data_IF_123757507330
#
_entry.id   IF_123757507330
#
_cell.length_a   1.000
_cell.length_b   1.000
_cell.length_c   1.000
_cell.angle_alpha   90.00
_cell.angle_beta   90.00
_cell.angle_gamma   90.00
#
_symmetry.space_group_name_H-M   'P 1'
#
loop_
_entity.id
_entity.type
_entity.pdbx_description
1 polymer ?
#
# COMPACT_ATOMS: atom_id res chain seq x y z
N UNK A 1 24.64 -12.56 13.37
CA UNK A 1 25.21 -12.82 12.29
C UNK A 1 25.81 -13.90 11.96
N UNK A 2 26.17 -15.36 13.45
CA UNK A 2 25.98 -16.66 13.83
C UNK A 2 24.73 -17.47 13.47
N UNK A 3 23.70 -16.71 13.70
CA UNK A 3 22.32 -17.21 13.59
C UNK A 3 21.20 -17.40 12.36
N UNK A 4 21.76 -16.55 11.34
CA UNK A 4 21.02 -16.60 9.92
C UNK A 4 21.64 -17.35 8.89
N UNK A 5 23.08 -17.95 8.69
CA UNK A 5 23.76 -18.10 7.63
C UNK A 5 23.29 -16.83 6.85
N UNK A 6 23.84 -17.18 5.27
CA UNK A 6 23.68 -16.73 4.01
C UNK A 6 21.91 -16.74 3.74
N UNK A 7 21.67 -15.72 3.33
CA UNK A 7 20.08 -15.60 2.97
C UNK A 7 19.26 -14.58 2.81
N UNK A 8 18.39 -14.23 2.29
CA UNK A 8 17.58 -13.46 1.50
C UNK A 8 16.98 -12.84 2.58
N UNK A 9 17.23 -11.36 2.84
CA UNK A 9 15.89 -10.79 3.91
C UNK A 9 14.79 -9.75 2.82
N UNK A 10 13.81 -10.00 2.78
CA UNK A 10 12.68 -9.32 2.37
C UNK A 10 11.74 -8.44 3.46
N UNK A 11 12.01 -7.18 3.22
CA UNK A 11 11.81 -6.02 3.70
C UNK A 11 10.50 -5.61 3.25
N UNK A 12 8.82 -5.84 3.57
CA UNK A 12 7.67 -4.90 2.97
C UNK A 12 7.59 -3.80 4.10
N UNK A 13 7.70 -3.05 3.32
CA UNK A 13 7.60 -1.72 3.93
C UNK A 13 6.22 -0.95 3.60
N UNK A 14 4.95 -0.24 4.17
CA UNK A 14 3.86 0.50 4.39
C UNK A 14 4.10 1.83 4.96
N UNK A 15 4.23 2.98 4.32
CA UNK A 15 4.78 4.45 5.46
C UNK A 15 3.82 4.97 4.82
N UNK A 16 2.87 5.56 5.84
CA UNK A 16 1.95 6.79 5.90
C UNK A 16 1.94 7.97 5.85
N UNK A 17 2.08 8.50 4.90
CA UNK A 17 1.97 9.66 4.75
C UNK A 17 1.04 10.78 4.73
N UNK A 18 0.99 11.94 5.43
CA UNK A 18 0.19 12.99 5.09
C UNK A 18 0.16 13.57 3.85
N UNK A 19 -0.97 13.53 3.21
CA UNK A 19 -1.38 13.88 1.29
C UNK A 19 -1.07 15.15 1.23
N UNK A 20 -0.50 15.18 0.13
CA UNK A 20 -0.52 16.65 -0.10
C UNK A 20 -1.83 17.28 -0.46
N UNK A 21 -2.05 18.89 -0.02
CA UNK A 21 -2.77 19.54 0.16
C UNK A 21 -3.54 19.50 -1.29
N UNK A 22 -5.34 20.19 -1.13
CA UNK A 22 -6.25 20.51 -2.31
C UNK A 22 -5.33 20.81 -3.49
N UNK A 23 -5.21 20.52 -4.70
CA UNK A 23 -4.36 21.20 -5.37
C UNK A 23 -5.28 22.68 -6.29
N UNK A 24 -4.53 23.82 -6.44
CA UNK A 24 -5.32 25.00 -6.98
C UNK A 24 -5.83 24.71 -8.80
N UNK A 25 -6.69 25.12 -8.87
CA UNK A 25 -7.18 24.80 -10.56
C UNK A 25 -8.03 26.17 -10.78
N UNK A 26 -7.58 26.65 -12.16
CA UNK A 26 -8.11 27.84 -12.45
C UNK A 26 -9.38 27.29 -13.59
N UNK A 27 -10.53 28.33 -12.79
CA UNK A 27 -11.78 28.17 -13.56
C UNK A 27 -12.76 29.17 -14.42
N UNK A 28 -12.46 29.27 -15.75
CA UNK A 28 -13.17 30.57 -16.04
C UNK A 28 -14.22 31.27 -16.19
N UNK A 29 -15.09 30.12 -15.21
CA UNK A 29 -16.49 30.69 -14.70
C UNK A 29 -16.47 30.63 -13.67
N UNK A 30 -17.06 31.78 -12.99
CA UNK A 30 -17.13 32.43 -11.38
C UNK A 30 -17.77 31.09 -10.30
N UNK A 31 -19.04 30.26 -11.23
CA UNK A 31 -19.76 29.38 -10.67
C UNK A 31 -19.26 28.04 -10.50
N UNK A 32 -18.51 27.95 -11.46
CA UNK A 32 -17.17 26.46 -11.33
C UNK A 32 -15.91 26.86 -10.33
N UNK A 33 -15.78 28.10 -10.37
CA UNK A 33 -14.46 28.39 -9.18
C UNK A 33 -15.10 28.24 -8.09
N UNK A 34 -16.68 28.80 -8.05
CA UNK A 34 -17.51 29.24 -6.63
C UNK A 34 -17.36 27.19 -5.77
N UNK A 35 -17.87 26.89 -6.75
CA UNK A 35 -18.01 25.27 -5.97
C UNK A 35 -16.77 24.37 -5.80
N UNK A 36 -15.70 24.79 -6.23
CA UNK A 36 -14.20 24.50 -6.54
C UNK A 36 -13.86 25.19 -4.97
N UNK A 37 -13.76 26.31 -4.66
CA UNK A 37 -13.50 26.79 -3.17
C UNK A 37 -14.20 26.27 -1.94
N UNK A 38 -15.29 26.19 -2.11
CA UNK A 38 -16.68 25.17 -0.61
C UNK A 38 -15.88 23.85 -0.93
N UNK A 39 -15.58 23.29 -2.06
CA UNK A 39 -15.09 21.72 -2.09
C UNK A 39 -13.86 22.26 -1.30
N UNK A 40 -12.68 22.88 -1.84
CA UNK A 40 -11.32 22.66 -1.13
C UNK A 40 -11.39 23.34 0.39
N UNK A 41 -12.38 24.38 0.56
CA UNK A 41 -12.79 24.53 2.20
C UNK A 41 -13.28 23.59 2.92
N UNK A 42 -14.02 22.56 2.63
CA UNK A 42 -14.33 21.64 3.19
C UNK A 42 -13.29 20.70 3.50
N UNK A 43 -12.58 20.37 2.27
CA UNK A 43 -11.13 19.59 2.45
C UNK A 43 -10.14 19.43 3.49
N UNK A 44 -10.37 20.51 2.99
CA UNK A 44 -9.29 21.60 3.83
C UNK A 44 -9.74 21.36 6.18
N UNK A 45 -10.64 21.91 5.76
CA UNK A 45 -11.50 21.76 7.42
C UNK A 45 -11.75 20.75 7.77
N UNK A 46 -11.37 19.26 6.94
CA UNK A 46 -11.69 18.07 7.15
C UNK A 46 -10.20 17.46 7.76
N UNK A 47 -9.33 18.10 7.94
CA UNK A 47 -8.41 18.14 8.90
C UNK A 47 -7.18 17.30 8.30
N UNK A 48 -6.29 16.62 8.92
CA UNK A 48 -4.92 16.03 7.85
C UNK A 48 -5.68 14.77 7.12
N UNK A 49 -5.14 14.33 6.26
CA UNK A 49 -5.50 13.33 4.92
C UNK A 49 -4.33 12.77 4.75
N UNK A 50 -4.26 11.62 4.65
CA UNK A 50 -2.81 10.79 4.48
C UNK A 50 -2.99 9.12 3.41
N UNK A 51 -1.77 8.99 2.85
CA UNK A 51 -1.51 8.13 2.08
C UNK A 51 -0.79 7.39 2.65
N UNK A 52 -0.84 6.36 1.76
CA UNK A 52 0.43 5.03 2.29
C UNK A 52 0.81 4.58 0.74
N UNK A 53 2.59 4.62 1.18
CA UNK A 53 3.62 4.50 -0.15
C UNK A 53 4.36 2.55 0.54
N UNK A 54 4.19 2.27 -0.92
CA UNK A 54 4.89 0.66 -0.28
C UNK A 54 6.17 0.49 -0.77
N UNK A 55 6.97 0.10 -0.05
CA UNK A 55 7.84 -0.30 -0.74
C UNK A 55 8.70 -1.95 -0.58
N UNK A 56 9.55 -2.72 -0.95
CA UNK A 56 10.03 -4.10 -0.98
C UNK A 56 11.45 -3.75 -1.18
N UNK A 57 12.21 -4.05 0.20
CA UNK A 57 13.22 -4.30 -0.30
C UNK A 57 14.21 -5.52 0.08
N UNK A 58 14.57 -5.72 -1.17
CA UNK A 58 15.49 -6.98 -1.02
C UNK A 58 16.94 -7.62 -0.56
N UNK A 59 17.52 -7.54 0.68
CA UNK A 59 18.67 -7.88 1.35
C UNK A 59 19.09 -9.02 1.11
N UNK A 60 20.56 -9.12 0.19
CA UNK A 60 21.42 -10.75 0.51
C UNK A 60 22.16 -10.40 1.39
N UNK A 61 22.32 -11.28 2.43
CA UNK A 61 23.59 -11.54 3.43
C UNK A 61 24.32 -12.87 2.89
N UNK A 62 25.33 -12.57 2.39
CA UNK A 62 26.17 -13.55 1.87
C UNK A 62 26.88 -14.34 3.59
N UNK A 63 27.10 -15.81 3.15
CA UNK A 63 27.53 -16.63 4.19
C UNK A 63 28.73 -15.40 4.39
N UNK A 64 29.19 -15.59 6.02
CA UNK A 64 30.03 -15.08 6.60
C UNK A 64 31.43 -16.47 6.55
N UNK A 65 31.85 -15.66 5.44
CA UNK A 65 33.48 -16.60 4.85
C UNK A 65 33.70 -17.25 6.63
N UNK A 66 32.97 -18.76 6.89
CA UNK A 66 33.71 -19.69 7.89
C UNK A 66 34.75 -20.45 7.39
N UNK A 67 34.72 -20.55 6.10
CA UNK A 67 35.91 -20.89 5.27
C UNK A 67 36.86 -19.92 5.46
N UNK A 68 37.15 -18.92 5.44
CA UNK A 68 38.24 -17.86 5.59
C UNK A 68 38.59 -17.89 7.30
N UNK A 69 37.62 -17.81 8.23
CA UNK A 69 38.00 -17.78 9.67
C UNK A 69 38.01 -18.61 9.92
N UNK A 70 38.18 -20.35 9.02
CA UNK A 70 38.82 -21.38 9.88
C UNK A 70 40.12 -21.54 8.84
N UNK A 71 40.00 -21.09 7.77
CA UNK A 71 41.52 -20.75 7.22
C UNK A 71 42.19 -20.01 7.63
N UNK A 72 42.03 -18.80 7.93
CA UNK A 72 42.93 -18.30 8.77
C UNK A 72 43.05 -18.51 10.12
N UNK A 73 42.72 -19.54 11.00
CA UNK A 73 42.96 -19.92 12.23
C UNK A 73 43.76 -21.19 11.80
N UNK A 74 43.56 -21.88 10.41
CA UNK A 74 44.21 -23.20 10.10
C UNK A 74 45.87 -23.09 9.67
N UNK A 75 46.02 -21.19 8.91
CA UNK A 75 46.64 -21.78 7.64
C UNK A 75 47.58 -20.41 7.30
N UNK A 76 48.89 -19.60 8.67
CA UNK A 76 49.91 -19.33 8.05
C UNK A 76 50.51 -19.06 7.28
N UNK A 77 49.81 -20.05 6.35
CA UNK A 77 50.81 -20.26 4.63
C UNK A 77 49.98 -20.52 3.20
N UNK A 78 49.25 -19.35 2.76
CA UNK A 78 48.65 -19.67 1.51
C UNK A 78 48.68 -18.32 0.92
N UNK A 79 49.25 -18.08 -0.32
CA UNK A 79 49.37 -16.51 -1.01
C UNK A 79 48.13 -16.19 -1.83
N UNK A 80 47.43 -17.25 -1.82
CA UNK A 80 46.03 -17.13 -2.86
C UNK A 80 44.79 -17.47 -2.12
N UNK A 81 44.11 -16.44 -1.37
CA UNK A 81 42.44 -16.51 -0.68
C UNK A 81 42.17 -16.29 -2.45
N UNK A 82 41.42 -16.75 -3.65
CA UNK A 82 40.70 -16.98 -4.28
C UNK A 82 39.65 -16.34 -3.52
N UNK A 83 39.64 -14.96 -2.93
CA UNK A 83 38.74 -13.85 -3.53
C UNK A 83 36.87 -13.70 -3.76
N UNK A 84 35.76 -14.40 -3.17
CA UNK A 84 34.90 -14.54 -4.21
C UNK A 84 34.89 -13.56 -4.86
N UNK A 85 34.97 -13.75 -6.18
CA UNK A 85 34.14 -12.82 -7.31
C UNK A 85 32.62 -12.03 -7.28
N UNK A 86 32.89 -10.70 -6.63
CA UNK A 86 32.10 -9.95 -6.16
C UNK A 86 30.74 -9.77 -7.41
N UNK A 87 31.27 -9.68 -8.42
CA UNK A 87 30.87 -9.32 -9.71
C UNK A 87 29.80 -10.49 -10.03
N UNK A 88 30.23 -11.89 -9.76
CA UNK A 88 29.28 -12.66 -9.91
C UNK A 88 28.35 -12.68 -8.92
N UNK A 89 28.66 -12.68 -7.32
CA UNK A 89 27.51 -12.62 -6.56
C UNK A 89 26.95 -11.07 -6.81
N UNK A 90 27.11 -10.14 -7.38
CA UNK A 90 26.14 -9.08 -7.99
C UNK A 90 25.26 -9.54 -9.12
N UNK A 91 25.90 -10.19 -9.78
CA UNK A 91 25.24 -10.60 -11.22
C UNK A 91 24.33 -11.45 -10.81
N UNK A 92 24.70 -12.38 -9.82
CA UNK A 92 23.32 -13.63 -9.30
C UNK A 92 22.32 -12.54 -8.17
N UNK A 93 22.71 -11.52 -7.64
CA UNK A 93 21.88 -10.43 -6.81
C UNK A 93 20.77 -10.22 -7.68
N UNK A 94 21.16 -9.27 -8.64
CA UNK A 94 20.61 -8.71 -9.81
C UNK A 94 19.62 -9.51 -10.72
N UNK A 95 20.39 -10.52 -10.99
CA UNK A 95 18.85 -11.49 -12.01
C UNK A 95 18.20 -12.01 -11.03
N UNK A 96 18.23 -11.92 -9.05
CA UNK A 96 17.23 -12.57 -8.24
C UNK A 96 16.15 -11.52 -7.62
N UNK A 97 16.69 -10.59 -7.80
CA UNK A 97 16.09 -8.86 -7.91
C UNK A 97 14.80 -8.93 -9.25
N UNK A 98 15.34 -8.94 -10.17
CA UNK A 98 14.75 -8.78 -11.60
C UNK A 98 13.51 -9.90 -11.97
N UNK A 99 14.18 -10.76 -11.20
CA UNK A 99 12.81 -11.90 -10.89
C UNK A 99 11.83 -12.11 -10.01
N UNK A 100 12.09 -11.18 -8.86
CA UNK A 100 11.34 -11.07 -7.99
C UNK A 100 10.35 -9.39 -8.60
N UNK A 101 10.72 -8.57 -9.59
CA UNK A 101 10.02 -7.57 -9.39
C UNK A 101 9.08 -8.27 -10.90
N UNK A 102 9.72 -8.93 -11.90
CA UNK A 102 8.82 -9.90 -12.92
C UNK A 102 7.80 -10.18 -12.16
N UNK A 103 7.69 -10.98 -10.79
CA UNK A 103 6.77 -11.77 -10.16
C UNK A 103 5.91 -11.10 -9.71
N UNK A 104 6.56 -10.03 -8.98
CA UNK A 104 5.49 -8.83 -8.68
C UNK A 104 4.86 -8.17 -9.84
N UNK A 105 5.29 -7.88 -10.67
CA UNK A 105 4.98 -7.71 -11.60
C UNK A 105 3.38 -8.40 -12.41
N UNK A 106 3.41 -9.73 -12.42
CA UNK A 106 2.78 -10.51 -12.92
C UNK A 106 0.97 -10.07 -11.72
N UNK A 107 0.88 -9.47 -10.49
CA UNK A 107 0.09 -9.30 -10.13
C UNK A 107 -0.73 -7.83 -9.22
N UNK A 108 0.36 -7.31 -9.23
CA UNK A 108 0.55 -5.59 -8.95
C UNK A 108 0.21 -5.34 -9.79
N UNK A 109 -0.91 -3.82 -9.44
CA UNK A 109 -1.19 -3.22 -10.91
C UNK A 109 0.04 -1.83 -11.29
N UNK A 110 0.82 -1.57 -10.39
CA UNK A 110 2.04 -0.99 -10.80
C UNK A 110 3.12 -1.47 -9.88
N UNK A 111 4.65 -1.75 -10.05
CA UNK A 111 5.68 -2.26 -9.73
C UNK A 111 6.90 -1.83 -10.35
N UNK A 112 8.06 -1.40 -9.78
CA UNK A 112 8.88 -0.74 -10.25
C UNK A 112 9.87 -0.76 -9.78
N UNK A 113 11.09 -1.19 -9.67
CA UNK A 113 12.52 -0.53 -8.95
C UNK A 113 12.72 0.54 -9.31
N UNK A 114 13.20 1.23 -7.80
CA UNK A 114 13.96 2.68 -7.90
C UNK A 114 14.96 3.05 -8.39
N UNK A 115 15.11 4.32 -9.32
CA UNK A 115 16.37 4.40 -9.59
C UNK A 115 17.74 4.96 -8.31
N UNK A 116 18.52 5.24 -8.73
CA UNK A 116 19.93 5.88 -7.46
C UNK A 116 19.37 6.55 -6.92
N UNK A 117 18.60 7.20 -7.18
CA UNK A 117 18.33 8.92 -6.29
C UNK A 117 17.47 8.50 -5.49
N UNK A 118 15.95 8.23 -6.11
CA UNK A 118 15.16 7.45 -5.53
C UNK A 118 15.21 6.67 -4.38
N UNK A 119 15.93 5.89 -4.37
CA UNK A 119 16.43 4.82 -3.54
C UNK A 119 17.27 5.40 -2.49
N UNK A 120 18.29 6.22 -2.53
CA UNK A 120 18.64 7.22 -1.56
C UNK A 120 17.57 7.95 -0.71
N UNK A 121 16.80 8.66 -1.30
CA UNK A 121 15.69 9.32 -0.73
C UNK A 121 14.87 8.14 -0.17
N UNK A 122 14.44 7.59 -0.79
CA UNK A 122 13.96 6.32 0.07
C UNK A 122 14.54 6.38 1.74
N UNK A 123 15.65 5.77 1.25
CA UNK A 123 16.84 5.48 2.49
C UNK A 123 16.84 6.48 3.48
N UNK A 124 16.71 7.80 2.85
CA UNK A 124 17.71 8.75 3.77
C UNK A 124 16.24 9.13 4.53
N UNK A 125 14.54 8.83 3.90
CA UNK A 125 13.70 9.30 4.63
C UNK A 125 13.24 8.11 5.32
N UNK A 126 13.65 7.16 5.85
CA UNK A 126 13.41 6.01 7.20
C UNK A 126 14.44 6.29 7.95
N UNK A 127 15.68 7.53 8.06
CA UNK A 127 16.02 7.75 9.04
C UNK A 127 16.27 8.95 9.64
N UNK A 128 15.40 9.67 8.59
CA UNK A 128 15.54 11.38 8.90
C UNK A 128 13.84 11.69 9.01
N UNK A 129 13.92 12.80 9.81
CA UNK A 129 12.68 13.66 10.16
C UNK A 129 12.51 14.68 8.97
N UNK A 130 13.65 14.77 7.83
CA UNK A 130 13.69 15.96 6.99
C UNK A 130 13.07 15.30 5.49
N UNK A 131 12.42 15.48 5.21
CA UNK A 131 11.53 15.22 3.26
C UNK A 131 11.97 15.88 2.31
N UNK A 132 13.57 15.42 1.80
CA UNK A 132 13.61 15.95 0.23
C UNK A 132 14.55 15.12 -0.29
N UNK A 133 14.89 15.47 -1.47
CA UNK A 133 15.47 14.34 -2.96
C UNK A 133 16.56 14.29 -2.35
N UNK A 134 17.61 13.16 -2.17
CA UNK A 134 18.95 12.99 -1.79
C UNK A 134 19.45 12.74 -3.36
N UNK A 135 20.69 13.92 -4.03
CA UNK A 135 21.09 13.27 -4.72
C UNK A 135 22.26 12.53 -4.93
N UNK A 136 22.83 11.79 -5.76
CA UNK A 136 23.88 10.66 -6.44
C UNK A 136 25.05 11.35 -6.03
N UNK A 137 26.28 11.25 -5.53
CA UNK A 137 27.26 11.79 -5.04
C UNK A 137 27.80 12.02 -6.48
N UNK A 138 28.71 12.50 -6.99
CA UNK A 138 29.96 12.02 -7.69
C UNK A 138 30.96 11.40 -7.62
N UNK A 139 31.50 11.35 -6.58
CA UNK A 139 32.78 10.68 -5.91
C UNK A 139 31.73 9.81 -4.87
N UNK A 140 32.04 8.41 -4.72
CA UNK A 140 32.01 7.70 -4.45
C UNK A 140 31.76 7.12 -2.22
N UNK A 141 30.75 7.81 -1.61
CA UNK A 141 30.40 7.78 -0.51
C UNK A 141 30.09 6.82 0.34
N UNK A 142 30.65 6.90 1.87
CA UNK A 142 29.73 5.54 2.55
C UNK A 142 28.23 6.40 2.59
N UNK A 143 27.19 5.40 2.22
CA UNK A 143 26.02 5.86 2.87
C UNK A 143 25.67 6.65 3.80
N UNK A 144 26.31 6.31 5.68
CA UNK A 144 26.22 7.15 6.18
C UNK A 144 26.37 8.72 6.39
N UNK A 145 27.06 8.82 5.46
CA UNK A 145 27.96 9.86 5.12
C UNK A 145 27.14 10.62 4.51
N UNK A 146 26.41 10.22 3.63
CA UNK A 146 25.36 10.71 2.87
C UNK A 146 23.59 10.92 2.93
N UNK A 147 23.22 9.78 3.93
CA UNK A 147 21.56 9.60 4.60
C UNK A 147 21.59 10.75 5.43
N UNK A 148 22.87 10.77 6.72
CA UNK A 148 22.53 10.80 7.99
C UNK A 148 22.28 12.51 8.15
N UNK A 149 21.21 13.19 8.60
CA UNK A 149 21.09 14.41 8.82
C UNK A 149 20.83 14.95 10.29
N UNK A 150 20.31 13.99 10.91
CA UNK A 150 19.00 13.65 11.69
C UNK A 150 19.76 12.80 12.99
N UNK A 151 19.91 13.26 14.31
CA UNK A 151 20.45 12.77 15.32
C UNK A 151 19.30 11.81 16.35
N UNK A 152 19.99 10.25 16.03
CA UNK A 152 18.98 9.96 16.51
C UNK A 152 19.26 9.97 18.76
N UNK A 153 18.90 10.04 19.35
CA UNK A 153 18.83 9.38 20.79
C UNK A 153 18.11 8.78 21.17
N UNK A 154 19.25 7.50 21.90
CA UNK A 154 18.73 6.41 22.30
C UNK A 154 18.69 6.20 23.89
N UNK A 155 17.75 5.48 24.55
CA UNK A 155 17.27 4.88 25.61
C UNK A 155 15.88 4.33 25.53
N UNK A 156 15.17 3.87 26.97
CA UNK A 156 14.20 4.05 26.54
C UNK A 156 12.72 4.33 26.16
N UNK A 157 13.01 5.67 25.34
CA UNK A 157 11.86 6.08 24.75
C UNK A 157 13.08 7.10 23.78
N UNK A 158 13.37 6.47 22.44
CA UNK A 158 14.55 7.09 21.78
C UNK A 158 13.54 8.24 20.72
N UNK A 159 14.45 9.07 20.44
CA UNK A 159 13.81 10.57 19.48
C UNK A 159 14.63 10.06 18.37
N UNK A 160 13.98 10.59 16.99
CA UNK A 160 15.06 11.10 16.23
C UNK A 160 15.21 12.66 16.07
N UNK A 161 16.08 13.14 16.21
CA UNK A 161 15.81 14.83 15.72
C UNK A 161 15.12 15.48 16.77
N UNK A 162 13.88 15.89 16.50
CA UNK A 162 12.54 16.29 17.91
C UNK A 162 11.93 15.25 18.15
N UNK A 163 11.66 14.62 17.06
CA UNK A 163 10.38 13.64 17.01
C UNK A 163 10.22 12.31 18.16
N UNK A 164 10.26 12.31 19.30
CA UNK A 164 9.57 11.24 20.36
C UNK A 164 9.22 9.49 18.95
N UNK A 165 10.19 8.73 19.47
CA UNK A 165 9.52 7.40 18.27
C UNK A 165 8.92 6.43 19.68
N UNK A 166 7.97 6.10 18.83
CA UNK A 166 7.41 4.53 19.57
C UNK A 166 7.42 3.51 18.56
N UNK A 167 8.22 2.63 19.06
CA UNK A 167 7.51 1.10 17.95
C UNK A 167 6.90 0.42 18.92
N UNK A 168 5.89 -0.64 18.28
CA UNK A 168 5.01 -1.88 18.01
C UNK A 168 5.45 -2.93 17.59
N UNK A 169 5.77 -4.10 18.26
CA UNK A 169 6.18 -5.14 17.69
C UNK A 169 4.96 -6.68 17.58
N UNK A 170 4.30 -7.23 17.01
CA UNK A 170 3.85 -7.97 16.70
C UNK A 170 4.16 -9.13 16.85
N UNK A 171 3.88 -10.22 18.05
CA UNK A 171 4.55 -11.13 18.73
C UNK A 171 4.20 -12.56 18.30
N UNK A 172 2.60 -12.58 18.26
CA UNK A 172 1.68 -13.65 18.09
C UNK A 172 0.47 -13.57 17.33
N UNK A 173 -0.26 -14.13 16.45
CA UNK A 173 -0.94 -14.25 15.37
C UNK A 173 -2.48 -15.03 16.36
N UNK A 174 -3.81 -14.76 16.01
CA UNK A 174 -4.94 -14.87 16.14
C UNK A 174 -5.08 -16.57 15.42
N UNK A 175 -6.23 -17.19 16.18
CA UNK A 175 -6.03 -18.23 15.43
C UNK A 175 -6.45 -18.49 14.06
N UNK A 176 -7.57 -17.19 13.46
CA UNK A 176 -7.85 -17.37 12.04
C UNK A 176 -7.36 -15.55 11.93
N UNK A 177 -6.53 -15.02 10.92
CA UNK A 177 -6.24 -14.28 10.02
C UNK A 177 -6.57 -14.77 8.58
N UNK A 178 -6.34 -13.06 7.84
CA UNK A 178 -6.47 -13.13 6.62
C UNK A 178 -5.58 -12.14 6.44
N UNK A 179 -5.23 -12.15 4.69
CA UNK A 179 -4.94 -11.30 3.95
C UNK A 179 -5.43 -9.57 4.26
N UNK A 180 -4.96 -8.59 4.64
CA UNK A 180 -5.16 -7.01 4.78
C UNK A 180 -5.83 -7.27 6.12
N UNK A 181 -5.88 -8.03 6.89
CA UNK A 181 -5.85 -8.03 8.51
C UNK A 181 -5.81 -6.36 9.50
N UNK A 182 -4.92 -6.47 9.00
CA UNK A 182 -4.57 -4.90 9.25
C UNK A 182 -4.11 -3.96 8.78
N UNK A 183 -5.49 -3.91 7.59
CA UNK A 183 -5.92 -2.69 7.32
C UNK A 183 -6.65 -1.66 7.18
N UNK A 184 -7.03 -2.06 9.09
CA UNK A 184 -7.84 -1.19 9.84
C UNK A 184 -7.22 0.00 10.15
N UNK A 185 -5.86 -0.30 10.00
CA UNK A 185 -4.51 0.75 10.53
C UNK A 185 -4.69 1.88 9.36
N UNK A 186 -5.31 1.81 7.84
CA UNK A 186 -5.49 2.51 7.04
C UNK A 186 -6.33 3.91 7.07
N UNK A 187 -7.43 3.31 8.67
CA UNK A 187 -8.39 4.44 9.21
C UNK A 187 -7.63 5.27 9.91
N UNK A 188 -6.44 4.93 10.47
CA UNK A 188 -6.04 6.49 11.33
C UNK A 188 -5.76 7.52 10.67
N UNK A 189 -5.90 8.70 11.54
CA UNK A 189 -5.67 10.06 11.11
C UNK A 189 -4.05 11.00 11.21
N UNK A 190 -2.96 9.47 11.11
CA UNK A 190 -1.75 10.03 11.53
C UNK A 190 -0.77 9.25 10.79
N UNK A 191 0.22 9.59 10.61
CA UNK A 191 1.46 8.91 9.95
C UNK A 191 2.18 7.77 10.72
N UNK A 192 2.26 6.28 10.09
CA UNK A 192 3.10 5.41 10.68
C UNK A 192 3.75 4.86 9.55
N UNK A 193 4.91 4.17 10.15
CA UNK A 193 5.53 3.07 9.20
C UNK A 193 5.52 1.79 10.18
N UNK A 194 4.86 1.12 8.66
CA UNK A 194 4.87 -0.35 9.19
C UNK A 194 5.70 -1.21 8.17
N UNK A 195 6.35 -1.85 9.21
CA UNK A 195 7.17 -2.89 8.32
C UNK A 195 7.05 -4.35 8.87
N UNK A 196 7.30 -5.31 7.61
CA UNK A 196 7.57 -7.01 7.77
C UNK A 196 8.54 -7.17 7.29
N UNK A 197 9.72 -7.50 7.93
CA UNK A 197 10.75 -8.02 7.72
C UNK A 197 10.99 -9.68 7.59
N UNK A 198 11.20 -10.56 6.95
CA UNK A 198 11.23 -11.84 6.53
C UNK A 198 12.33 -12.29 6.17
N UNK A 199 12.99 -13.58 6.79
CA UNK A 199 14.32 -14.02 6.53
C UNK A 199 13.59 -15.51 6.05
N UNK A 200 13.73 -16.16 5.29
CA UNK A 200 13.64 -16.97 4.46
C UNK A 200 14.43 -18.01 5.22
N UNK A 201 14.14 -19.41 5.35
CA UNK A 201 14.99 -20.46 5.17
C UNK A 201 14.76 -21.06 4.52
N UNK A 202 15.79 -22.29 4.40
CA UNK A 202 15.95 -23.72 3.54
C UNK A 202 15.32 -24.72 4.24
N UNK A 203 14.92 -25.44 3.42
CA UNK A 203 13.25 -26.41 3.89
C UNK A 203 14.52 -27.48 5.33
N UNK A 204 15.58 -27.35 4.77
CA UNK A 204 16.45 -28.33 5.96
C UNK A 204 16.83 -27.68 7.58
N UNK A 205 16.81 -26.32 6.87
CA UNK A 205 17.19 -25.71 8.26
C UNK A 205 15.80 -25.73 9.11
N UNK A 206 14.81 -25.30 8.13
CA UNK A 206 13.44 -25.06 8.51
C UNK A 206 12.97 -26.35 9.62
N UNK A 207 13.04 -27.71 8.66
CA UNK A 207 12.85 -28.85 9.33
C UNK A 207 13.67 -29.22 10.87
N UNK A 208 14.95 -28.60 10.65
CA UNK A 208 15.81 -29.07 12.24
C UNK A 208 15.49 -27.68 13.01
N UNK A 209 14.64 -26.58 12.80
CA UNK A 209 13.93 -25.64 13.75
C UNK A 209 12.97 -26.07 14.03
N UNK A 210 12.18 -26.60 13.13
CA UNK A 210 11.12 -27.26 13.45
C UNK A 210 11.03 -28.52 14.74
N UNK A 211 11.89 -29.85 14.39
CA UNK A 211 11.93 -30.65 15.41
C UNK A 211 12.96 -29.99 16.09
N UNK A 212 13.53 -29.32 16.57
CA UNK A 212 14.56 -28.86 17.65
C UNK A 212 12.69 -28.45 18.42
N UNK A 213 12.33 -27.32 18.39
CA UNK A 213 10.86 -26.95 18.86
C UNK A 213 10.02 -27.98 19.54
N UNK A 214 9.53 -28.88 18.45
CA UNK A 214 8.97 -30.18 18.56
C UNK A 214 9.66 -30.73 20.12
N UNK A 215 10.88 -31.12 19.86
CA UNK A 215 11.54 -31.80 20.92
C UNK A 215 12.12 -31.33 22.32
N UNK A 216 11.41 -29.83 22.36
CA UNK A 216 11.53 -28.76 23.53
C UNK A 216 10.07 -29.13 24.20
N UNK A 217 9.16 -29.18 23.63
CA UNK A 217 7.78 -29.12 24.08
C UNK A 217 7.26 -30.23 24.46
N UNK A 218 8.05 -31.51 23.55
CA UNK A 218 7.70 -32.40 23.78
C UNK A 218 8.23 -32.95 25.59
N UNK A 219 9.55 -32.41 25.80
CA UNK A 219 10.37 -32.33 26.81
C UNK A 219 9.36 -31.90 28.06
N UNK A 220 9.00 -30.42 27.89
CA UNK A 220 7.82 -29.49 28.46
C UNK A 220 6.68 -30.50 29.00
N UNK A 221 6.46 -31.16 28.03
CA UNK A 221 4.51 -31.92 28.10
C UNK A 221 5.09 -32.85 29.59
N UNK A 222 5.72 -33.35 30.44
CA UNK A 222 5.92 -34.59 31.41
C UNK A 222 6.99 -33.63 32.17
N UNK A 223 6.69 -32.93 33.41
CA UNK A 223 7.07 -32.35 34.64
C UNK A 223 7.78 -33.31 35.08
N UNK A 224 9.13 -32.96 35.18
CA UNK A 224 10.52 -34.10 36.05
C UNK A 224 9.82 -34.37 36.84
N UNK A 225 8.88 -34.33 38.05
CA UNK A 225 8.52 -34.77 39.02
C UNK A 225 7.60 -35.90 38.65
N UNK A 226 6.49 -35.96 37.50
CA UNK A 226 5.90 -36.87 36.53
C UNK A 226 6.78 -37.99 36.24
N UNK A 227 7.96 -37.44 35.47
CA UNK A 227 8.83 -38.46 35.26
C UNK A 227 9.75 -39.08 36.08
N UNK A 228 9.81 -38.74 37.23
CA UNK A 228 10.15 -39.24 38.40
C UNK A 228 9.27 -40.16 38.89
N UNK A 229 7.84 -39.80 39.42
CA UNK A 229 6.79 -40.74 39.59
C UNK A 229 6.52 -42.14 39.01
N UNK A 230 6.60 -41.40 37.64
CA UNK A 230 6.48 -42.94 36.36
C UNK A 230 7.68 -43.88 36.74
N UNK A 231 8.37 -43.45 36.96
CA UNK A 231 9.91 -44.68 36.93
C UNK A 231 10.16 -44.98 38.17
N UNK A 232 9.46 -44.21 39.75
CA UNK A 232 9.61 -44.87 40.66
C UNK A 232 8.23 -45.64 41.25
N UNK A 233 7.34 -44.94 40.69
CA UNK A 233 5.68 -45.89 40.85
C UNK A 233 4.69 -46.70 39.92
N UNK A 234 5.98 -46.50 38.94
CA UNK A 234 5.08 -47.26 37.77
C UNK A 234 3.45 -46.91 37.98
N UNK A 235 3.12 -46.06 37.70
CA UNK A 235 2.09 -45.21 37.33
C UNK A 235 1.37 -44.36 36.73
N UNK A 236 0.79 -43.96 35.42
CA UNK A 236 0.15 -43.28 34.30
C UNK A 236 0.30 -42.00 35.46
N UNK A 237 0.98 -40.69 35.03
CA UNK A 237 0.47 -39.52 35.72
C UNK A 237 -0.24 -38.95 34.52
N UNK A 238 -1.61 -38.54 34.73
CA UNK A 238 -2.68 -37.63 33.63
C UNK A 238 -2.44 -36.47 33.59
N UNK A 239 -1.34 -36.24 34.91
CA UNK A 239 -1.27 -34.40 34.54
C UNK A 239 -0.26 -34.02 33.28
N UNK A 240 -1.14 -34.17 31.85
CA UNK A 240 -0.28 -33.46 30.78
C UNK A 240 -0.31 -31.81 30.87
N UNK A 241 0.61 -31.39 30.79
CA UNK A 241 0.13 -30.03 29.87
C UNK A 241 -0.47 -30.00 28.82
N UNK A 242 -1.41 -29.11 28.55
CA UNK A 242 -2.67 -29.39 27.42
C UNK A 242 -2.44 -28.13 26.79
N UNK A 243 -1.45 -27.15 26.98
CA UNK A 243 -0.54 -26.56 26.15
C UNK A 243 0.45 -26.42 25.43
N UNK A 244 1.44 -27.39 26.11
CA UNK A 244 2.58 -28.20 25.39
C UNK A 244 2.33 -29.78 24.28
N UNK A 245 1.10 -29.99 24.71
CA UNK A 245 0.59 -30.89 23.73
C UNK A 245 -0.10 -30.34 22.77
N UNK A 246 -0.71 -29.17 22.54
CA UNK A 246 -1.40 -28.76 21.54
C UNK A 246 0.49 -28.01 20.58
N UNK A 247 1.05 -27.80 21.52
CA UNK A 247 2.30 -27.06 20.68
C UNK A 247 2.77 -28.26 19.70
N UNK A 248 2.83 -29.40 20.62
CA UNK A 248 3.92 -30.95 19.39
C UNK A 248 2.85 -31.13 18.42
N UNK A 249 1.53 -31.01 18.27
CA UNK A 249 0.66 -31.16 17.71
C UNK A 249 1.01 -30.39 16.36
N UNK A 250 0.41 -28.79 16.67
CA UNK A 250 1.06 -27.44 15.56
C UNK A 250 2.82 -27.94 15.28
N UNK A 251 3.00 -28.49 15.89
CA UNK A 251 4.73 -28.82 15.57
C UNK A 251 4.56 -30.02 14.46
N UNK A 252 4.12 -30.73 14.24
CA UNK A 252 3.76 -32.02 13.32
C UNK A 252 3.00 -31.71 12.49
N UNK A 253 2.09 -30.76 12.38
CA UNK A 253 1.10 -30.29 11.01
C UNK A 253 1.99 -29.19 10.67
N UNK A 254 2.61 -28.60 10.97
CA UNK A 254 4.03 -27.52 10.46
C UNK A 254 4.56 -28.45 9.92
N UNK A 255 5.41 -29.35 10.28
CA UNK A 255 6.51 -30.36 9.63
C UNK A 255 5.89 -31.36 8.58
N UNK A 256 4.74 -31.58 8.27
CA UNK A 256 3.41 -32.11 7.68
C UNK A 256 3.37 -31.18 5.95
N UNK A 257 3.43 -30.32 6.66
CA UNK A 257 3.08 -28.77 5.58
C UNK A 257 3.84 -28.66 5.16
N UNK A 258 5.05 -28.45 5.64
CA UNK A 258 6.71 -28.44 4.83
C UNK A 258 6.93 -29.39 3.96
N UNK A 259 7.19 -30.58 4.46
CA UNK A 259 7.38 -31.93 4.13
C UNK A 259 6.54 -32.09 2.55
N UNK A 260 5.24 -31.84 2.58
CA UNK A 260 4.26 -31.95 1.47
C UNK A 260 4.97 -30.18 0.46
N UNK A 261 5.91 -29.51 0.90
CA UNK A 261 5.48 -28.31 -0.07
C UNK A 261 4.71 -27.22 -0.05
N UNK A 262 3.45 -27.25 0.79
CA UNK A 262 2.44 -26.05 0.64
C UNK A 262 3.01 -24.73 0.92
N UNK A 263 3.95 -24.56 1.97
CA UNK A 263 4.24 -23.84 3.25
C UNK A 263 5.85 -23.80 3.04
N UNK A 264 6.34 -22.32 3.23
CA UNK A 264 8.00 -22.48 3.47
C UNK A 264 7.93 -21.29 4.84
N UNK A 265 9.16 -21.80 5.49
CA UNK A 265 9.48 -21.42 7.01
C UNK A 265 10.37 -20.32 7.23
N UNK A 266 10.28 -19.05 7.61
CA UNK A 266 11.15 -17.94 8.08
C UNK A 266 10.94 -17.09 9.40
N UNK A 267 11.88 -16.47 9.35
CA UNK A 267 11.77 -15.78 10.46
C UNK A 267 10.84 -14.44 10.12
N UNK A 268 10.15 -13.64 11.21
CA UNK A 268 9.21 -12.79 11.07
C UNK A 268 9.18 -11.95 11.97
N UNK A 269 9.29 -10.42 11.58
CA UNK A 269 9.56 -9.33 12.23
C UNK A 269 8.60 -8.56 11.84
N UNK A 270 7.63 -8.30 12.70
CA UNK A 270 6.72 -6.85 12.16
C UNK A 270 6.89 -5.93 13.21
N UNK A 271 7.21 -4.57 13.03
CA UNK A 271 6.52 -3.38 13.51
C UNK A 271 6.10 -2.15 13.20
N UNK A 272 5.06 -1.68 13.93
CA UNK A 272 4.53 -0.52 13.82
C UNK A 272 5.50 1.11 14.78
N UNK A 273 5.91 1.49 13.88
CA UNK A 273 6.48 2.44 14.27
C UNK A 273 5.40 4.37 14.00
N UNK A 274 5.21 5.34 14.76
CA UNK A 274 5.23 6.29 15.15
C UNK A 274 5.79 7.26 16.18
N UNK A 275 5.76 8.24 15.40
CA UNK A 275 6.53 9.33 15.32
C UNK A 275 5.74 10.67 16.09
N UNK A 276 6.13 11.47 16.72
CA UNK A 276 5.33 13.11 16.92
C UNK A 276 6.31 13.54 18.16
N UNK A 277 6.67 15.37 17.62
CA UNK A 277 7.21 15.91 17.95
C UNK A 277 6.66 16.44 19.78
N UNK A 278 5.55 16.19 20.00
CA UNK A 278 4.55 15.94 21.59
C UNK A 278 4.57 14.67 21.68
N UNK A 279 5.37 14.06 23.32
CA UNK A 279 5.31 12.62 23.75
C UNK A 279 4.02 12.68 23.96
N UNK A 280 2.90 13.35 24.35
CA UNK A 280 1.48 13.21 24.58
C UNK A 280 0.78 12.45 23.36
N UNK A 281 1.13 12.71 22.14
CA UNK A 281 0.88 12.77 20.96
C UNK A 281 1.08 11.51 20.39
N UNK A 282 2.43 11.06 20.32
CA UNK A 282 2.74 10.27 20.18
C UNK A 282 2.42 8.76 21.16
N UNK A 283 2.30 9.15 22.21
CA UNK A 283 1.54 8.07 23.16
C UNK A 283 0.52 7.83 23.12
N UNK A 284 -0.86 8.69 22.38
CA UNK A 284 -1.99 8.31 21.93
C UNK A 284 -2.04 7.44 20.61
N UNK A 285 -1.07 8.08 19.61
CA UNK A 285 -0.65 7.47 18.15
C UNK A 285 -0.60 5.61 18.62
N UNK A 286 0.41 5.61 19.64
CA UNK A 286 0.72 4.02 19.79
C UNK A 286 -0.45 3.48 20.41
N UNK A 287 -1.14 4.29 21.63
CA UNK A 287 -2.34 3.71 21.95
C UNK A 287 -3.48 3.24 20.81
N UNK A 288 -3.40 3.99 19.73
CA UNK A 288 -4.20 3.58 18.64
C UNK A 288 -4.00 2.21 17.89
N UNK A 289 -2.63 2.49 17.28
CA UNK A 289 -2.60 1.22 16.97
C UNK A 289 -2.54 0.04 17.56
N UNK A 290 -1.93 -0.01 19.19
CA UNK A 290 -2.16 -1.17 20.01
C UNK A 290 -3.68 -1.70 20.05
N UNK A 291 -4.56 -0.80 20.11
CA UNK A 291 -6.07 -1.20 20.12
C UNK A 291 -6.55 -1.59 19.23
N UNK A 292 -6.13 -1.12 17.73
CA UNK A 292 -6.47 -1.69 16.77
C UNK A 292 -5.52 -3.59 16.53
N UNK A 293 -4.56 -3.54 16.69
CA UNK A 293 -3.26 -4.67 16.57
C UNK A 293 -4.02 -5.78 18.21
N UNK A 294 -4.45 -5.45 18.73
CA UNK A 294 -4.89 -6.22 20.00
C UNK A 294 -6.73 -6.77 19.54
N UNK A 295 -7.32 -5.52 19.03
CA UNK A 295 -8.64 -5.84 18.69
C UNK A 295 -8.92 -7.00 17.63
N UNK A 296 -8.49 -7.07 16.41
CA UNK A 296 -7.84 -8.14 15.66
C UNK A 296 -6.94 -9.36 16.21
N UNK A 297 -6.61 -9.24 17.16
CA UNK A 297 -6.47 -10.35 18.14
C UNK A 297 -4.93 -10.96 18.00
N UNK A 298 -4.21 -9.82 17.45
CA UNK A 298 -2.65 -10.30 17.69
C UNK A 298 -2.15 -9.85 18.92
N UNK A 299 -1.15 -10.66 19.45
CA UNK A 299 -0.14 -10.62 20.66
C UNK A 299 0.83 -9.31 20.06
N UNK A 300 0.87 -7.70 20.86
CA UNK A 300 1.81 -7.37 20.46
C UNK A 300 2.67 -6.74 21.99
N UNK A 301 3.32 -5.61 21.69
CA UNK A 301 4.36 -5.64 22.95
C UNK A 301 5.09 -4.19 22.18
N UNK A 302 4.95 -2.83 23.08
CA UNK A 302 5.39 -1.91 23.08
C UNK A 302 7.15 -1.67 23.32
N UNK A 303 8.18 -1.86 22.39
CA UNK A 303 8.93 -1.76 22.81
C UNK A 303 9.29 -0.62 23.55
N UNK A 304 10.36 -0.85 24.90
CA UNK A 304 11.24 -0.04 25.97
C UNK A 304 12.57 -0.47 25.73
N UNK A 305 12.98 -1.26 26.46
CA UNK A 305 14.09 -1.94 26.26
C UNK A 305 14.90 -1.95 25.65
N UNK A 306 14.63 -2.82 24.66
CA UNK A 306 14.93 -2.73 22.53
C UNK A 306 14.29 -1.82 22.02
N UNK A 307 13.78 -0.49 22.24
CA UNK A 307 13.23 0.53 21.63
C UNK A 307 13.97 0.74 20.61
N UNK A 308 15.03 1.33 20.45
CA UNK A 308 16.46 0.99 19.38
C UNK A 308 16.54 -0.22 19.11
N UNK A 309 16.78 -1.25 19.13
CA UNK A 309 16.97 -1.87 18.19
C UNK A 309 15.85 -2.77 17.58
N UNK A 310 14.71 -2.53 18.17
CA UNK A 310 13.40 -2.69 17.52
C UNK A 310 12.64 -1.64 16.38
N UNK A 311 13.77 -0.18 16.48
CA UNK A 311 13.51 0.55 15.30
C UNK A 311 14.34 0.81 14.15
N UNK A 312 15.55 -0.09 14.34
CA UNK A 312 16.98 -0.36 13.92
C UNK A 312 16.39 -1.78 13.14
N UNK A 313 15.49 -2.33 13.66
CA UNK A 313 15.46 -3.86 12.74
C UNK A 313 14.40 -3.47 11.69
N UNK A 314 13.78 -2.06 11.93
CA UNK A 314 12.68 -1.89 10.64
C UNK A 314 13.16 -0.57 9.85
N UNK A 315 14.78 -0.40 9.52
CA UNK A 315 15.60 0.13 8.30
C UNK A 315 15.78 -1.00 7.67
N UNK A 316 15.40 -0.45 6.25
CA UNK A 316 16.01 -1.02 5.03
C UNK A 316 17.41 -1.98 5.15
N UNK A 317 17.90 -2.68 4.65
CA UNK A 317 19.41 -3.37 4.82
C UNK A 317 19.68 -3.55 6.53
N UNK A 318 19.34 -3.25 7.21
CA UNK A 318 19.82 -3.07 8.51
C UNK A 318 19.39 -4.70 8.95
N UNK A 319 20.59 -5.68 8.76
CA UNK A 319 20.52 -7.19 9.19
C UNK A 319 21.01 -7.34 10.32
N UNK A 320 21.45 -7.10 11.59
CA UNK A 320 22.01 -7.12 12.15
C UNK A 320 20.75 -7.13 13.85
N UNK A 321 20.22 -6.06 13.67
CA UNK A 321 19.08 -5.72 14.93
C UNK A 321 18.26 -6.72 14.42
N UNK A 322 17.09 -7.61 15.02
CA UNK A 322 16.54 -8.68 15.23
C UNK A 322 15.98 -8.76 16.79
N UNK A 323 15.52 -8.07 17.24
CA UNK A 323 14.67 -8.20 18.41
C UNK A 323 13.94 -9.78 18.90
N UNK A 324 13.16 -9.71 17.96
CA UNK A 324 11.47 -10.46 17.80
C UNK A 324 11.78 -11.25 16.53
N UNK A 325 11.73 -12.50 16.60
CA UNK A 325 12.13 -13.65 15.45
C UNK A 325 11.19 -14.75 15.79
N UNK A 326 9.89 -14.37 15.27
CA UNK A 326 8.89 -15.92 15.28
C UNK A 326 9.39 -16.46 14.08
N UNK A 327 9.16 -17.78 14.32
CA UNK A 327 9.49 -18.85 13.13
C UNK A 327 7.61 -18.91 12.92
N UNK A 328 7.76 -18.41 11.46
CA UNK A 328 6.34 -18.50 10.70
C UNK A 328 6.73 -19.05 9.31
N UNK A 329 5.08 -19.37 8.86
CA UNK A 329 4.81 -19.81 7.38
C UNK A 329 4.66 -19.06 6.56
N UNK A 330 4.74 -19.06 5.46
CA UNK A 330 4.57 -18.05 4.23
C UNK A 330 3.00 -17.82 4.94
N UNK A 331 2.09 -18.27 4.69
CA UNK A 331 0.86 -18.17 4.77
C UNK A 331 0.30 -16.76 5.89
N UNK A 332 1.32 -16.38 6.85
CA UNK A 332 1.23 -15.71 8.21
C UNK A 332 1.97 -14.64 7.49
N UNK A 333 3.42 -14.61 6.77
CA UNK A 333 3.78 -13.92 5.89
C UNK A 333 2.90 -13.31 5.12
N UNK A 334 2.21 -13.66 4.14
CA UNK A 334 0.86 -13.09 3.30
C UNK A 334 -0.21 -12.16 4.23
N UNK A 335 -0.54 -12.50 5.19
CA UNK A 335 -1.38 -11.84 6.19
C UNK A 335 -0.79 -10.55 6.66
N UNK A 336 0.75 -10.56 6.98
CA UNK A 336 0.96 -9.52 7.66
C UNK A 336 1.79 -8.28 6.24
N UNK A 337 1.68 -8.74 5.92
CA UNK A 337 2.65 -7.74 4.27
C UNK A 337 1.81 -6.96 4.34
N UNK A 338 2.28 -5.46 4.14
CA UNK A 338 1.50 -4.26 4.41
C UNK A 338 1.38 -3.32 2.65
N UNK A 339 0.47 -4.51 1.88
CA UNK A 339 0.82 -4.39 0.37
C UNK A 339 -0.60 -4.16 0.02
N UNK A 340 -1.92 -3.22 0.90
CA UNK A 340 -3.05 -3.15 0.94
C UNK A 340 -3.21 -1.74 1.72
N UNK A 341 -3.97 -0.65 0.65
CA UNK A 341 -5.27 0.60 1.68
C UNK A 341 -5.78 0.97 0.75
N UNK A 342 -6.00 1.95 1.20
CA UNK A 342 -7.62 2.90 0.53
C UNK A 342 -6.66 3.11 -0.60
N UNK A 343 -7.18 3.06 -1.83
CA UNK A 343 -6.80 3.63 -3.06
C UNK A 343 -6.90 4.80 -3.26
N UNK A 344 -5.85 5.78 -3.17
CA UNK A 344 -6.49 6.86 -3.11
C UNK A 344 -6.88 8.21 -4.84
N UNK A 345 -6.31 6.86 -5.90
CA UNK A 345 -6.57 7.63 -7.02
C UNK A 345 -5.68 8.48 -7.64
N UNK A 346 -5.21 8.75 -8.80
CA UNK A 346 -4.55 9.42 -9.76
C UNK A 346 -3.98 10.50 -9.52
N UNK A 347 -2.65 10.82 -8.85
CA UNK A 347 -2.76 12.41 -8.71
C UNK A 347 -3.01 13.18 -9.74
N UNK A 348 -2.67 12.92 -10.86
CA UNK A 348 -2.87 13.78 -12.16
C UNK A 348 -3.43 12.98 -13.25
N UNK A 349 -4.52 13.59 -14.21
CA UNK A 349 -5.01 13.07 -15.19
C UNK A 349 -4.01 13.45 -16.35
N UNK A 350 -2.88 12.36 -16.80
CA UNK A 350 -1.79 12.44 -17.67
C UNK A 350 -2.19 12.93 -19.01
N UNK A 351 -3.83 12.25 -19.43
CA UNK A 351 -4.31 12.71 -20.87
C UNK A 351 -4.67 13.94 -20.45
N UNK A 352 -5.44 14.65 -19.54
CA UNK A 352 -6.07 15.92 -19.84
C UNK A 352 -5.01 17.13 -19.06
N UNK A 353 -3.68 16.35 -18.69
CA UNK A 353 -2.66 17.32 -18.36
C UNK A 353 -3.05 18.19 -17.18
N UNK A 354 -3.71 17.86 -16.89
CA UNK A 354 -4.23 18.28 -14.97
C UNK A 354 -4.94 17.61 -13.76
N UNK A 355 -4.64 18.90 -12.82
CA UNK A 355 -5.32 17.47 -11.52
C UNK A 355 -6.14 16.56 -11.50
N UNK A 356 -6.62 15.74 -10.78
CA UNK A 356 -8.22 15.09 -10.54
C UNK A 356 -9.06 15.62 -10.65
N UNK A 357 -10.61 15.23 -11.47
CA UNK A 357 -11.25 15.85 -11.48
C UNK A 357 -12.12 16.37 -10.36
N UNK A 358 -12.12 16.10 -9.28
CA UNK A 358 -12.78 15.66 -8.34
C UNK A 358 -11.89 14.95 -7.27
N UNK A 359 -11.99 15.61 -5.30
CA UNK A 359 -11.55 14.92 -4.58
C UNK A 359 -13.19 14.58 -4.02
N UNK A 360 -13.14 13.22 -3.12
CA UNK A 360 -14.12 12.78 -2.54
C UNK A 360 -13.29 12.20 -1.23
N UNK A 361 -14.39 11.87 0.04
CA UNK A 361 -13.77 11.68 1.03
C UNK A 361 -13.94 10.00 0.84
N UNK A 362 -12.95 9.13 1.81
CA UNK A 362 -13.51 8.01 2.13
C UNK A 362 -13.80 7.81 3.71
N UNK A 363 -14.27 6.60 3.89
CA UNK A 363 -14.68 5.93 4.65
C UNK A 363 -13.49 6.04 6.11
N UNK A 364 -12.24 5.96 5.54
CA UNK A 364 -10.61 6.53 6.40
C UNK A 364 -10.39 7.81 6.18
N UNK A 365 -9.24 8.39 6.47
CA UNK A 365 -8.40 9.75 6.14
C UNK A 365 -7.56 9.72 4.97
N UNK A 366 -8.06 8.56 3.90
CA UNK A 366 -7.09 8.77 2.67
C UNK A 366 -8.27 9.48 1.93
N UNK A 367 -7.90 10.34 0.56
CA UNK A 367 -8.90 11.04 0.24
C UNK A 367 -9.11 10.16 -1.09
N UNK A 368 -9.76 10.24 -2.11
CA UNK A 368 -10.21 9.94 -3.34
C UNK A 368 -10.10 10.80 -4.27
N UNK A 369 -9.16 10.74 -5.36
CA UNK A 369 -8.73 11.38 -6.54
C UNK A 369 -10.06 10.50 -7.88
N UNK A 370 -11.00 11.41 -7.91
CA UNK A 370 -12.07 11.18 -9.22
C UNK A 370 -11.43 11.42 -10.28
N UNK A 371 -10.78 10.75 -11.45
CA UNK A 371 -10.71 10.71 -12.54
C UNK A 371 -11.48 9.64 -13.57
N UNK A 372 -11.89 10.60 -14.47
CA UNK A 372 -12.90 9.39 -15.29
C UNK A 372 -12.20 8.95 -17.05
N UNK A 373 -10.67 9.40 -16.78
CA UNK A 373 -9.75 8.91 -17.94
C UNK A 373 -8.85 7.84 -17.40
N UNK A 374 -9.06 6.39 -18.10
CA UNK A 374 -7.99 5.71 -18.08
C UNK A 374 -6.94 5.69 -19.36
N UNK A 375 -6.28 5.89 -19.75
CA UNK A 375 -5.23 6.35 -21.07
C UNK A 375 -6.04 7.59 -21.45
N UNK A 376 -6.53 7.50 -22.52
CA UNK A 376 -7.05 8.30 -23.66
C UNK A 376 -8.82 7.79 -23.01
N UNK A 377 -9.22 6.96 -23.18
CA UNK A 377 -10.53 6.59 -22.49
C UNK A 377 -11.34 6.92 -21.37
N UNK A 378 -12.26 7.95 -21.47
CA UNK A 378 -12.89 8.39 -20.47
C UNK A 378 -14.49 7.97 -20.25
N UNK A 379 -14.51 7.34 -20.67
CA UNK A 379 -16.72 6.51 -20.43
C UNK A 379 -16.76 6.55 -19.31
N UNK A 380 -17.87 6.85 -18.69
CA UNK A 380 -18.73 6.58 -17.21
C UNK A 380 -20.09 6.55 -17.44
N UNK A 381 -20.68 5.04 -16.32
CA UNK A 381 -21.79 5.25 -16.67
C UNK A 381 -21.91 5.48 -14.68
N UNK A 382 -22.90 6.35 -14.89
CA UNK A 382 -23.72 6.34 -13.52
C UNK A 382 -25.39 5.78 -13.19
N UNK A 383 -24.99 4.76 -12.49
CA UNK A 383 -26.56 3.96 -12.03
C UNK A 383 -27.12 3.64 -10.53
N UNK A 384 -27.89 4.46 -10.34
CA UNK A 384 -28.69 4.84 -9.06
C UNK A 384 -30.17 4.80 -9.20
N UNK A 385 -31.42 4.84 -7.81
CA UNK A 385 -32.17 4.64 -7.85
C UNK A 385 -32.51 6.13 -8.33
N UNK A 386 -34.06 6.46 -8.24
CA UNK A 386 -34.68 8.03 -8.48
C UNK A 386 -34.24 8.70 -6.98
N UNK A 387 -34.11 9.68 -7.29
CA UNK A 387 -33.32 10.78 -6.03
C UNK A 387 -31.98 10.29 -4.89
N UNK A 388 -31.10 9.60 -5.74
CA UNK A 388 -29.78 9.33 -5.55
C UNK A 388 -29.14 10.33 -5.98
N UNK A 389 -29.15 11.11 -6.27
CA UNK A 389 -28.08 12.19 -6.56
C UNK A 389 -27.60 12.53 -7.88
N UNK A 390 -28.15 12.03 -8.49
CA UNK A 390 -27.18 11.30 -9.81
C UNK A 390 -27.15 12.58 -11.09
N UNK A 391 -28.36 13.39 -10.87
CA UNK A 391 -28.05 14.62 -11.90
C UNK A 391 -27.45 15.57 -11.09
N UNK A 392 -27.21 15.62 -9.69
CA UNK A 392 -26.46 16.79 -8.63
C UNK A 392 -24.97 16.27 -9.46
N UNK A 393 -24.82 15.14 -9.13
CA UNK A 393 -23.64 14.64 -9.27
C UNK A 393 -22.98 14.73 -11.15
N UNK A 394 -23.55 14.65 -11.59
CA UNK A 394 -23.08 14.73 -13.42
C UNK A 394 -23.12 16.49 -13.44
N UNK A 395 -24.36 17.48 -13.09
CA UNK A 395 -23.91 18.73 -12.75
C UNK A 395 -22.27 19.58 -12.44
N UNK A 396 -22.05 18.63 -11.45
CA UNK A 396 -21.22 19.04 -10.69
C UNK A 396 -19.58 18.51 -11.15
N UNK A 397 -20.32 17.21 -12.20
CA UNK A 397 -18.53 16.78 -12.86
C UNK A 397 -18.37 17.54 -13.85
N UNK A 398 -19.82 18.19 -14.81
CA UNK A 398 -19.67 19.45 -15.97
C UNK A 398 -18.65 20.59 -15.17
N UNK A 399 -19.30 21.66 -14.41
CA UNK A 399 -18.63 22.30 -13.34
C UNK A 399 -17.55 22.08 -13.00
N UNK A 400 -16.84 21.27 -12.68
CA UNK A 400 -15.42 20.67 -12.37
C UNK A 400 -14.46 20.49 -13.51
N UNK A 401 -15.45 20.00 -14.64
CA UNK A 401 -14.69 19.46 -15.86
C UNK A 401 -13.75 20.78 -16.52
N UNK A 402 -15.10 22.01 -15.95
CA UNK A 402 -14.44 23.73 -16.63
C UNK A 402 -12.71 23.62 -16.23
N UNK A 403 -12.36 23.08 -15.28
CA UNK A 403 -10.65 23.02 -14.97
C UNK A 403 -9.76 22.78 -15.84
N UNK A 404 -9.93 21.92 -16.73
CA UNK A 404 -9.25 21.68 -17.93
C UNK A 404 -9.39 22.76 -18.83
N UNK A 405 -7.82 23.46 -19.35
CA UNK A 405 -7.99 24.16 -20.75
C UNK A 405 -8.77 23.92 -21.77
N UNK A 406 -9.44 24.38 -22.36
CA UNK A 406 -10.27 24.36 -24.08
C UNK A 406 -11.17 23.17 -24.01
N UNK A 407 -11.29 23.04 -22.85
CA UNK A 407 -12.05 21.94 -21.94
C UNK A 407 -13.71 22.22 -22.97
N UNK A 408 -14.72 21.75 -23.21
CA UNK A 408 -16.05 21.77 -23.87
C UNK A 408 -16.84 20.65 -23.38
N UNK A 409 -18.40 21.31 -22.84
CA UNK A 409 -19.25 20.62 -22.54
C UNK A 409 -20.46 20.38 -23.22
N UNK A 410 -20.40 18.95 -23.72
CA UNK A 410 -22.49 19.01 -24.27
C UNK A 410 -23.54 18.19 -23.38
N UNK A 411 -23.93 18.79 -23.27
CA UNK A 411 -25.39 18.05 -21.93
C UNK A 411 -26.15 17.37 -22.50
N UNK A 412 -27.13 16.45 -22.92
CA UNK A 412 -27.97 16.06 -24.01
C UNK A 412 -29.41 15.32 -22.64
N UNK A 413 -29.78 16.07 -21.65
CA UNK A 413 -30.86 16.35 -20.99
C UNK A 413 -32.77 15.94 -21.40
N UNK A 414 -33.35 15.05 -20.75
CA UNK A 414 -34.62 15.05 -21.21
C UNK A 414 -35.87 15.49 -20.09
N UNK A 415 -34.92 16.10 -18.67
CA UNK A 415 -35.71 16.49 -17.74
C UNK A 415 -35.26 18.13 -17.55
N UNK A 416 -34.38 18.47 -18.20
CA UNK A 416 -33.81 20.31 -18.13
C UNK A 416 -33.26 20.14 -16.72
N UNK A 417 -33.11 19.02 -15.74
CA UNK A 417 -31.99 19.14 -14.78
C UNK A 417 -30.62 19.81 -14.84
N UNK A 418 -30.06 19.96 -15.77
CA UNK A 418 -28.85 20.63 -16.14
C UNK A 418 -28.80 21.94 -16.42
N UNK A 419 -30.14 22.61 -16.42
CA UNK A 419 -30.09 23.62 -17.29
C UNK A 419 -29.15 25.14 -16.76
N UNK A 420 -29.45 24.58 -14.74
CA UNK A 420 -29.23 25.50 -14.17
C UNK A 420 -27.47 25.54 -14.22
N UNK A 421 -27.03 23.96 -14.18
CA UNK A 421 -25.60 24.13 -14.33
C UNK A 421 -24.64 24.75 -15.66
N UNK A 422 -25.39 24.26 -16.87
CA UNK A 422 -25.21 25.07 -18.07
C UNK A 422 -25.05 26.49 -17.98
N UNK A 423 -26.34 27.02 -17.83
CA UNK A 423 -26.35 29.05 -17.56
C UNK A 423 -25.01 29.19 -16.91
N UNK A 424 -25.09 28.90 -15.88
CA UNK A 424 -23.99 29.29 -15.08
C UNK A 424 -22.37 28.77 -15.17
N UNK A 425 -22.45 27.83 -16.39
CA UNK A 425 -21.18 28.01 -16.81
C UNK A 425 -20.90 29.16 -17.61
N UNK A 426 -21.88 29.92 -18.15
CA UNK A 426 -21.90 30.73 -19.20
C UNK A 426 -22.25 30.26 -20.83
N UNK A 427 -22.90 28.86 -20.47
CA UNK A 427 -23.45 27.85 -22.06
C UNK A 427 -24.73 28.65 -22.44
N UNK A 428 -25.23 27.99 -23.71
CA UNK A 428 -26.30 28.04 -24.35
C UNK A 428 -27.24 26.70 -23.72
N UNK A 429 -28.32 26.83 -23.21
CA UNK A 429 -29.25 26.05 -23.35
C UNK A 429 -30.32 25.52 -24.25
N UNK A 430 -30.68 24.80 -24.56
CA UNK A 430 -31.83 25.07 -25.84
C UNK A 430 -32.84 23.92 -25.50
N UNK A 431 -33.93 24.04 -25.58
CA UNK A 431 -35.17 23.60 -25.17
C UNK A 431 -35.45 22.71 -26.60
N UNK A 432 -35.23 21.97 -26.67
CA UNK A 432 -35.75 21.32 -28.13
C UNK A 432 -37.00 20.60 -28.10
N UNK A 433 -38.18 21.03 -29.01
CA UNK A 433 -39.34 20.84 -29.35
C UNK A 433 -40.29 21.44 -28.59
N UNK A 434 -40.15 22.09 -27.28
CA UNK A 434 -40.99 23.25 -26.76
C UNK A 434 -41.32 24.21 -27.77
N UNK A 435 -42.57 24.53 -28.04
CA UNK A 435 -42.92 25.81 -29.00
C UNK A 435 -42.82 27.08 -28.62
N UNK A 436 -42.23 27.86 -29.47
CA UNK A 436 -41.97 29.36 -29.13
C UNK A 436 -42.32 29.62 -28.46
N UNK A 437 -43.88 29.56 -27.12
CA UNK A 437 -44.65 30.42 -26.66
C UNK A 437 -44.34 30.87 -25.28
N UNK A 438 -43.36 29.97 -24.89
CA UNK A 438 -42.81 30.40 -23.62
C UNK A 438 -41.99 31.59 -23.46
N UNK A 439 -42.54 32.91 -23.80
CA UNK A 439 -41.69 34.32 -23.74
C UNK A 439 -40.29 34.52 -23.29
N UNK A 440 -39.51 33.75 -22.94
CA UNK A 440 -38.09 33.61 -22.54
C UNK A 440 -37.38 33.36 -23.41
N UNK A 441 -36.88 34.67 -24.16
CA UNK A 441 -35.95 34.90 -25.23
C UNK A 441 -34.66 33.46 -25.87
N UNK A 442 -35.20 32.43 -25.62
CA UNK A 442 -34.51 31.23 -26.09
C UNK A 442 -34.97 30.75 -27.64
N UNK A 443 -34.33 31.09 -28.54
CA UNK A 443 -33.73 30.97 -29.63
C UNK A 443 -34.16 29.77 -29.68
N UNK A 444 -35.19 29.27 -30.49
CA UNK A 444 -35.89 27.82 -31.07
C UNK A 444 -34.80 27.75 -32.08
N UNK A 445 -34.45 26.46 -31.71
CA UNK A 445 -33.43 26.09 -32.38
C UNK A 445 -34.65 24.92 -33.54
N UNK A 446 -34.43 24.91 -34.78
CA UNK A 446 -34.38 24.18 -35.93
C UNK A 446 -33.24 23.33 -36.35
N UNK A 447 -33.52 22.33 -36.72
CA UNK A 447 -33.00 21.47 -37.22
C UNK A 447 -33.72 21.18 -38.84
N UNK A 448 -32.64 21.09 -39.52
CA UNK A 448 -32.92 20.49 -40.90
C UNK A 448 -32.42 19.49 -41.51
N UNK A 449 -32.68 18.08 -41.21
CA UNK A 449 -31.31 16.93 -41.24
C UNK A 449 -31.60 16.65 -42.87
N UNK A 450 -32.86 17.13 -43.67
CA UNK A 450 -32.90 16.87 -44.88
C UNK A 450 -32.22 17.73 -46.07
N UNK A 451 -31.23 18.81 -45.05
CA UNK A 451 -30.96 19.90 -46.03
C UNK A 451 -30.00 20.10 -47.17
N UNK A 452 -29.25 18.75 -47.10
CA UNK A 452 -28.10 18.22 -48.13
C UNK A 452 -28.26 17.28 -48.62
N UNK A 453 -29.95 16.64 -49.05
CA UNK A 453 -30.14 15.36 -49.66
C UNK A 453 -29.52 15.01 -51.37
N UNK A 454 -29.27 16.56 -51.41
CA UNK A 454 -28.94 16.52 -52.72
C UNK A 454 -27.51 15.97 -52.75
N UNK A 455 -26.58 15.86 -51.93
CA UNK A 455 -25.46 14.96 -51.87
C UNK A 455 -25.82 13.92 -51.99
N UNK A 456 -24.82 12.37 -52.36
CA UNK A 456 -24.62 11.56 -52.48
C UNK A 456 -24.49 10.93 -50.97
N UNK A 457 -23.57 11.28 -50.20
CA UNK A 457 -23.17 10.18 -49.27
C UNK A 457 -24.76 10.66 -47.77
N UNK A 458 -25.60 12.15 -48.03
CA UNK A 458 -25.89 12.68 -47.17
C UNK A 458 -27.51 11.81 -47.73
N UNK A 459 -27.60 11.92 -48.42
CA UNK A 459 -28.98 10.88 -49.32
C UNK A 459 -28.77 9.31 -48.61
N UNK A 460 -27.52 8.63 -48.86
CA UNK A 460 -27.72 7.60 -47.98
C UNK A 460 -27.72 7.67 -46.25
N UNK A 461 -27.33 8.86 -45.52
CA UNK A 461 -27.34 8.62 -44.10
C UNK A 461 -29.12 9.09 -44.13
N UNK A 462 -29.58 9.60 -44.76
CA UNK A 462 -31.18 10.33 -44.83
C UNK A 462 -32.15 9.26 -44.51
N UNK A 463 -31.68 8.68 -45.94
CA UNK A 463 -32.55 6.68 -46.00
C UNK A 463 -32.60 6.06 -44.64
N UNK A 464 -31.61 5.45 -44.47
CA UNK A 464 -30.91 5.34 -43.26
C UNK A 464 -31.80 5.59 -41.75
N UNK A 465 -31.37 7.38 -41.70
CA UNK A 465 -32.23 8.03 -40.31
C UNK A 465 -33.45 7.70 -40.80
N UNK A 466 -34.07 8.09 -42.14
CA UNK A 466 -36.08 7.60 -41.95
C UNK A 466 -36.13 6.52 -42.01
N UNK A 467 -35.46 6.03 -42.31
CA UNK A 467 -35.83 3.99 -42.21
C UNK A 467 -35.69 3.40 -40.88
N UNK A 468 -35.01 4.20 -39.51
CA UNK A 468 -34.88 3.84 -38.37
C UNK A 468 -36.39 4.56 -37.62
N UNK A 469 -36.66 6.31 -38.08
CA UNK A 469 -37.50 6.65 -37.22
C UNK A 469 -38.67 5.59 -38.37
N UNK A 470 -39.14 5.48 -39.26
CA UNK A 470 -40.49 4.33 -39.39
C UNK A 470 -40.36 2.85 -38.85
N UNK A 471 -39.10 2.74 -38.48
CA UNK A 471 -39.55 1.36 -37.50
C UNK A 471 -39.72 1.69 -36.60
N UNK A 472 -39.30 2.46 -35.79
CA UNK A 472 -39.69 3.25 -34.63
C UNK A 472 -41.15 3.53 -34.30
N UNK A 473 -41.56 3.85 -35.25
CA UNK A 473 -43.24 4.34 -35.55
C UNK A 473 -44.14 2.95 -36.24
N UNK A 474 -43.30 1.66 -35.84
CA UNK A 474 -43.59 0.94 -36.50
C UNK A 474 -44.50 0.85 -37.90
N UNK A 475 -43.91 1.50 -38.39
CA UNK A 475 -44.18 1.81 -40.09
C UNK A 475 -43.68 0.51 -41.10
N UNK A 476 -44.42 -0.68 -41.65
CA UNK A 476 -43.90 -1.29 -42.36
C UNK A 476 -43.40 -0.73 -43.95
N UNK A 477 -41.61 -0.38 -44.01
CA UNK A 477 -41.81 -0.23 -44.89
C UNK A 477 -41.51 -0.85 -46.21
N UNK A 478 -41.94 -0.67 -47.01
CA UNK A 478 -42.27 -2.24 -48.38
C UNK A 478 -41.18 -2.06 -49.51
#
# INVERSE_FOLDING_TARGET
>A
LKRFGSGWVRHFEAERREALGYPASHFPEAASWLVEEERRAAFESAGAHFESCYHLTLSFLPSPDQADMAGRALVERSDEVKGRDWRQALAAFIAETDRALDLFSGFMPEVRALDDAETLTFLHGTISTRRHPVTVPETPMYLDGVLTDTPLTGGLEPMLGAEHLRTLTILGFPNLSRPGILDALNHEGFSYRWVTRFIALDKTDAIRTLTKLRRQWFNKRKSITALLREVIYNQPVQLLDSDADNKVVDADLALQALGADHVAFGYLTTTITVADDDRARVEEKVRAVERIVNGLGFACIRESINAVEAWLSSLPGHAYANVRQPLVHTLNLAHLMPLSSVWAGPARNTHLGGPSLLYAETSGSTPFRLSTHVGDVGHMLIVGPTGAGKSVLLALLALQFRRYPDSQVYIFDKGFSARAAVLAMGGAHHALGLGSEDGEGGRAIAFQPLRHIDRADERAWAAEWIGALLAHEKVLVT
#
